data_IF_870841640545
#
_entry.id   IF_870841640545
#
_cell.length_a   1.000
_cell.length_b   1.000
_cell.length_c   1.000
_cell.angle_alpha   90.00
_cell.angle_beta   90.00
_cell.angle_gamma   90.00
#
_symmetry.space_group_name_H-M   'P 1'
#
loop_
_entity.id
_entity.type
_entity.pdbx_description
1 polymer ?
#
# COMPACT_ATOMS: atom_id res chain seq x y z
N UNK A 1 -12.80 1.32 6.84
CA UNK A 1 -13.14 1.61 5.62
C UNK A 1 -12.35 1.41 4.98
N UNK A 2 -12.65 0.70 3.89
CA UNK A 2 -11.32 0.37 3.03
C UNK A 2 -11.55 0.66 1.33
N UNK A 3 -10.51 1.18 0.74
CA UNK A 3 -10.81 1.82 -0.48
C UNK A 3 -9.80 0.75 -1.84
N UNK A 4 -10.42 0.22 -2.91
CA UNK A 4 -10.08 -0.82 -3.58
C UNK A 4 -9.90 -0.19 -4.94
N UNK A 5 -8.90 -0.22 -5.02
CA UNK A 5 -8.26 1.01 -6.58
C UNK A 5 -7.47 -0.09 -7.62
N UNK A 6 -8.17 -0.30 -8.92
CA UNK A 6 -7.63 -0.92 -9.89
C UNK A 6 -8.28 -0.19 -11.10
N UNK A 7 -7.25 -0.88 -12.03
CA UNK A 7 -7.58 -0.45 -13.98
C UNK A 7 -8.45 -1.32 -14.44
N UNK A 8 -8.26 -2.50 -13.78
CA UNK A 8 -8.99 -4.00 -14.45
C UNK A 8 -10.21 -4.20 -14.09
N UNK A 9 -10.82 -3.76 -15.12
CA UNK A 9 -12.58 -4.63 -14.86
C UNK A 9 -12.46 -5.52 -14.47
N UNK A 10 -12.26 -6.79 -14.99
CA UNK A 10 -12.17 -7.99 -14.86
C UNK A 10 -11.80 -7.87 -12.57
N UNK A 11 -10.67 -7.54 -12.98
CA UNK A 11 -10.29 -7.66 -11.31
C UNK A 11 -11.53 -6.64 -10.45
N UNK A 12 -11.79 -5.48 -10.96
CA UNK A 12 -13.16 -5.06 -9.77
C UNK A 12 -13.97 -5.55 -9.82
N UNK A 13 -14.53 -6.26 -11.06
CA UNK A 13 -15.83 -7.13 -11.04
C UNK A 13 -15.55 -8.06 -9.54
N UNK A 14 -14.26 -8.91 -9.66
CA UNK A 14 -14.10 -10.39 -8.81
C UNK A 14 -14.16 -8.93 -6.97
N UNK A 15 -13.66 -8.12 -6.82
CA UNK A 15 -13.80 -6.78 -5.74
C UNK A 15 -15.21 -6.97 -5.19
N UNK A 16 -16.26 -6.69 -6.22
CA UNK A 16 -17.58 -6.71 -6.14
C UNK A 16 -18.06 -7.33 -5.74
N UNK A 17 -18.23 -8.48 -6.45
CA UNK A 17 -18.53 -9.94 -6.01
C UNK A 17 -18.18 -10.25 -4.81
N UNK A 18 -16.97 -10.10 -4.29
CA UNK A 18 -16.59 -10.43 -2.59
C UNK A 18 -17.28 -9.86 -1.64
N UNK A 19 -17.47 -8.26 -1.92
CA UNK A 19 -17.96 -7.13 -0.99
C UNK A 19 -19.30 -7.99 -0.90
N UNK A 20 -20.06 -8.17 -1.88
CA UNK A 20 -21.60 -8.67 -1.67
C UNK A 20 -21.64 -10.20 -0.93
N UNK A 21 -21.02 -10.45 -1.33
CA UNK A 21 -20.99 -12.11 -0.77
C UNK A 21 -20.42 -11.94 0.39
N UNK A 22 -19.48 -11.16 1.28
CA UNK A 22 -19.22 -11.13 2.73
C UNK A 22 -19.97 -9.92 3.32
N UNK A 23 -20.68 -8.96 2.78
CA UNK A 23 -21.85 -8.22 3.20
C UNK A 23 -20.79 -6.59 3.60
N UNK A 24 -19.66 -6.59 3.20
CA UNK A 24 -19.19 -5.55 3.23
C UNK A 24 -19.22 -4.26 2.12
N UNK A 25 -19.88 -4.41 1.38
CA UNK A 25 -20.01 -3.51 0.82
C UNK A 25 -20.14 -2.01 1.40
N UNK A 26 -21.07 -1.87 2.56
CA UNK A 26 -21.16 -0.56 2.65
C UNK A 26 -19.94 0.18 3.76
N UNK A 27 -19.04 -0.64 3.96
CA UNK A 27 -17.41 -0.43 4.43
C UNK A 27 -16.25 -0.13 3.43
N UNK A 28 -16.81 -0.25 2.31
CA UNK A 28 -15.76 -0.13 1.20
C UNK A 28 -16.26 0.82 -0.03
N UNK A 29 -15.20 1.65 -0.75
CA UNK A 29 -15.20 2.29 -2.17
C UNK A 29 -14.40 1.13 -2.88
N UNK A 30 -14.85 1.43 -4.43
CA UNK A 30 -14.72 0.61 -5.22
C UNK A 30 -14.20 1.74 -6.22
N UNK A 31 -12.89 1.97 -6.51
CA UNK A 31 -12.33 3.15 -7.51
C UNK A 31 -11.73 2.29 -8.73
N UNK A 32 -12.33 2.71 -10.34
CA UNK A 32 -11.73 1.94 -11.18
C UNK A 32 -11.08 3.31 -12.28
N UNK A 33 -9.46 3.24 -11.64
CA UNK A 33 -8.58 4.17 -12.14
C UNK A 33 -7.29 3.47 -12.07
N UNK A 34 -6.26 4.11 -12.58
CA UNK A 34 -4.68 4.02 -12.53
C UNK A 34 -4.86 4.26 -11.11
N UNK A 35 -3.54 3.29 -10.55
CA UNK A 35 -3.24 3.00 -9.07
C UNK A 35 -2.41 4.68 -9.09
N UNK A 36 -1.37 4.73 -9.65
CA UNK A 36 -0.33 5.60 -9.21
C UNK A 36 -1.36 7.38 -9.57
N UNK A 37 -2.37 7.30 -10.68
CA UNK A 37 -3.04 8.87 -11.18
C UNK A 37 -4.02 8.64 -9.93
N UNK A 38 -4.55 7.70 -8.84
CA UNK A 38 -5.48 7.51 -7.76
C UNK A 38 -4.80 8.43 -6.85
N UNK A 39 -2.92 8.01 -6.09
CA UNK A 39 -2.68 7.85 -4.97
C UNK A 39 -2.00 9.06 -5.28
N UNK A 40 -1.59 9.64 -6.21
CA UNK A 40 -1.19 10.82 -6.75
C UNK A 40 -2.09 12.10 -6.10
N UNK A 41 -3.45 11.93 -6.70
CA UNK A 41 -4.30 13.13 -6.54
C UNK A 41 -5.68 12.76 -5.51
N UNK A 42 -5.73 11.56 -4.87
CA UNK A 42 -6.59 11.37 -3.93
C UNK A 42 -6.33 12.54 -2.68
N UNK A 43 -7.07 13.65 -2.19
CA UNK A 43 -7.39 13.99 -1.07
C UNK A 43 -7.64 13.17 0.28
N UNK A 44 -7.55 11.91 0.13
CA UNK A 44 -7.61 10.84 1.38
C UNK A 44 -6.44 10.42 1.96
N UNK A 45 -5.83 10.67 3.41
CA UNK A 45 -4.96 9.67 3.81
C UNK A 45 -5.57 8.23 4.66
N UNK A 46 -4.48 7.38 4.84
CA UNK A 46 -4.60 6.30 4.82
C UNK A 46 -4.09 5.73 6.24
N UNK A 47 -4.62 4.84 6.79
CA UNK A 47 -3.93 4.40 8.41
C UNK A 47 -2.85 2.61 7.78
N UNK A 48 -3.21 2.00 6.77
CA UNK A 48 -2.69 0.92 6.00
C UNK A 48 -2.86 1.42 4.49
N UNK A 49 -1.76 1.29 3.55
CA UNK A 49 -1.48 1.07 2.36
C UNK A 49 -1.09 -0.20 1.52
N UNK A 50 -1.85 -1.02 1.05
CA UNK A 50 -1.16 -2.10 0.03
C UNK A 50 -0.99 -1.94 -0.70
N UNK A 51 0.41 -1.97 -1.13
CA UNK A 51 0.76 -2.12 -2.95
C UNK A 51 1.08 -3.24 -3.08
N UNK A 52 0.45 -3.88 -4.04
CA UNK A 52 0.37 -5.15 -4.86
C UNK A 52 0.46 -5.19 -6.51
N UNK A 53 1.42 -4.58 -7.07
CA UNK A 53 1.16 -3.82 -8.37
C UNK A 53 1.45 -5.48 -8.99
N UNK A 54 1.40 -5.34 -10.36
CA UNK A 54 2.21 -6.55 -11.23
C UNK A 54 3.57 -6.86 -10.92
N UNK A 55 4.09 -7.28 -11.28
CA UNK A 55 5.48 -7.98 -10.91
C UNK A 55 6.20 -7.41 -12.16
N UNK A 56 7.48 -6.85 -11.87
CA UNK A 56 8.42 -6.47 -12.95
C UNK A 56 8.22 -5.47 -13.53
N UNK A 57 7.75 -4.44 -12.82
CA UNK A 57 7.38 -3.32 -13.69
C UNK A 57 8.02 -1.50 -13.28
N UNK A 58 8.63 -1.97 -11.90
CA UNK A 58 9.18 -1.23 -10.83
C UNK A 58 7.70 -0.46 -10.54
N UNK A 59 6.65 -0.75 -10.44
CA UNK A 59 5.30 -0.13 -9.86
C UNK A 59 5.36 0.34 -8.51
N UNK A 60 6.05 -0.39 -7.44
CA UNK A 60 6.11 -0.09 -6.11
C UNK A 60 7.07 1.17 -5.90
N UNK A 61 8.55 1.40 -7.23
CA UNK A 61 9.62 2.58 -6.89
C UNK A 61 8.63 3.78 -7.10
N UNK A 62 7.27 3.69 -8.24
CA UNK A 62 7.21 4.77 -8.43
C UNK A 62 5.74 5.34 -7.78
N UNK A 63 5.33 4.57 -7.53
CA UNK A 63 4.26 4.50 -5.95
C UNK A 63 4.22 4.92 -4.80
N UNK A 64 5.61 4.91 -4.12
CA UNK A 64 5.88 4.63 -3.14
C UNK A 64 5.72 6.25 -2.12
N UNK A 65 6.48 7.18 -3.22
CA UNK A 65 6.64 8.31 -2.69
C UNK A 65 5.58 9.41 -2.66
N UNK A 66 4.36 8.60 -3.54
CA UNK A 66 3.07 9.41 -3.27
C UNK A 66 2.29 8.30 -1.68
N UNK A 67 2.40 7.02 -2.16
CA UNK A 67 1.74 6.38 -1.24
C UNK A 67 2.14 7.01 0.51
N UNK A 68 3.48 7.13 0.78
CA UNK A 68 3.87 8.19 1.91
C UNK A 68 3.44 9.20 2.35
N UNK A 69 3.21 10.51 0.87
CA UNK A 69 2.48 11.79 1.84
C UNK A 69 0.96 11.63 1.81
N UNK A 70 0.18 10.38 1.64
CA UNK A 70 -1.34 9.89 2.16
C UNK A 70 -1.08 8.99 3.25
N UNK A 71 -0.07 8.25 3.89
CA UNK A 71 0.14 8.00 5.14
C UNK A 71 -0.25 8.64 6.44
N UNK A 72 -1.23 8.09 6.93
CA UNK A 72 -0.70 8.70 8.46
C UNK A 72 -0.08 8.55 9.46
N UNK A 73 0.55 9.43 10.37
CA UNK A 73 1.41 8.83 11.85
C UNK A 73 0.62 7.55 12.32
N UNK A 74 2.13 6.48 12.70
CA UNK A 74 1.45 5.33 12.97
C UNK A 74 1.15 4.47 11.84
N UNK A 75 1.20 4.81 10.36
CA UNK A 75 0.69 4.07 9.36
C UNK A 75 1.51 3.06 8.93
N UNK A 76 1.05 2.40 8.10
CA UNK A 76 1.93 1.06 7.66
C UNK A 76 1.75 1.20 6.11
N UNK A 77 2.59 0.92 5.17
CA UNK A 77 2.70 0.42 3.53
C UNK A 77 3.36 -0.71 3.66
N UNK A 78 2.44 -2.17 3.57
CA UNK A 78 2.88 -3.15 2.78
C UNK A 78 3.11 -3.34 1.52
N UNK A 79 4.19 -4.11 0.97
CA UNK A 79 4.62 -3.51 -0.17
C UNK A 79 4.82 -5.59 -0.64
N UNK A 80 4.45 -5.95 -1.57
CA UNK A 80 4.20 -7.48 -2.17
C UNK A 80 5.14 -7.20 -3.26
N UNK A 81 6.24 -7.86 -3.54
CA UNK A 81 7.14 -8.49 -4.48
C UNK A 81 7.68 -9.52 -4.58
N UNK A 82 8.55 -9.49 -5.71
CA UNK A 82 9.23 -10.78 -6.29
C UNK A 82 10.37 -10.83 -5.61
N UNK A 83 10.81 -12.18 -4.90
CA UNK A 83 11.85 -12.59 -4.16
C UNK A 83 13.10 -11.92 -4.71
N UNK A 84 13.25 -12.11 -5.97
CA UNK A 84 14.38 -12.00 -6.84
C UNK A 84 14.58 -10.39 -6.76
N UNK A 85 14.00 -9.31 -6.61
CA UNK A 85 13.90 -8.05 -7.20
C UNK A 85 14.37 -7.93 -5.68
N UNK A 86 14.64 -6.21 -5.71
CA UNK A 86 15.48 -5.62 -4.42
C UNK A 86 14.27 -5.77 -3.71
N UNK A 87 14.55 -5.18 -2.49
CA UNK A 87 14.08 -4.59 -1.50
C UNK A 87 13.71 -3.30 -1.65
N UNK A 88 12.14 -2.37 -1.53
CA UNK A 88 12.27 -1.13 -1.52
C UNK A 88 12.58 -0.48 -0.91
N UNK A 89 13.12 0.78 -1.30
CA UNK A 89 13.45 1.81 -0.37
C UNK A 89 12.82 2.52 -0.22
N UNK A 90 12.45 2.89 1.39
CA UNK A 90 11.84 3.25 2.01
C UNK A 90 11.83 4.99 1.45
N UNK A 91 10.69 5.49 1.41
CA UNK A 91 10.69 7.11 1.41
C UNK A 91 11.37 7.69 2.10
N UNK A 92 11.70 9.29 2.42
CA UNK A 92 11.89 9.93 3.38
C UNK A 92 10.73 9.95 4.20
N UNK A 93 11.15 9.26 5.58
CA UNK A 93 10.23 9.61 7.01
C UNK A 93 9.66 8.42 7.32
N UNK A 94 9.55 7.16 6.11
CA UNK A 94 9.35 5.89 6.65
C UNK A 94 10.76 5.09 6.93
N UNK A 95 10.61 3.56 7.84
CA UNK A 95 11.40 3.07 8.36
C UNK A 95 10.83 1.65 7.63
N UNK A 96 11.97 0.82 6.83
CA UNK A 96 11.45 -1.15 6.76
C UNK A 96 11.43 -0.99 8.04
N UNK A 97 10.30 -1.84 8.53
CA UNK A 97 9.82 -2.63 9.43
C UNK A 97 11.06 -4.12 9.95
N UNK A 98 10.28 -4.39 8.58
CA UNK A 98 10.27 -5.74 8.47
C UNK A 98 9.99 -6.22 7.12
N UNK A 99 10.74 -7.35 6.61
CA UNK A 99 10.57 -8.05 5.36
C UNK A 99 10.55 -9.41 5.80
N UNK A 100 9.56 -10.23 4.94
CA UNK A 100 8.56 -11.74 5.13
C UNK A 100 9.19 -11.86 3.85
N UNK A 101 9.35 -13.19 3.70
CA UNK A 101 9.98 -14.19 2.50
C UNK A 101 8.41 -15.45 2.37
N UNK A 102 8.17 -15.89 1.44
CA UNK A 102 7.02 -16.63 1.02
C UNK A 102 7.01 -17.30 -0.15
N UNK A 103 8.26 -18.49 -0.10
CA UNK A 103 8.60 -18.85 -1.65
C UNK A 103 8.95 -17.78 -2.57
N UNK A 104 8.46 -17.55 -3.55
CA UNK A 104 9.15 -16.63 -4.36
C UNK A 104 8.39 -15.05 -3.91
N UNK A 105 7.42 -14.41 -2.95
CA UNK A 105 7.22 -13.39 -2.74
C UNK A 105 7.71 -13.04 -1.63
N UNK A 106 8.21 -11.55 -1.25
CA UNK A 106 8.22 -11.30 -0.23
C UNK A 106 7.16 -10.22 0.45
N UNK A 107 7.11 -9.66 1.49
CA UNK A 107 5.98 -8.92 1.75
C UNK A 107 7.17 -7.99 2.56
N UNK A 108 6.81 -6.98 2.61
CA UNK A 108 7.86 -6.11 3.35
C UNK A 108 6.85 -4.59 4.23
N UNK A 109 7.22 -4.31 5.26
CA UNK A 109 6.40 -3.55 6.08
C UNK A 109 7.21 -2.18 6.68
N UNK A 110 6.60 -0.96 6.23
CA UNK A 110 7.18 0.23 5.35
C UNK A 110 6.66 1.26 6.82
N UNK A 111 6.90 2.21 8.10
CA UNK A 111 6.42 2.36 8.69
C UNK A 111 6.47 3.68 8.92
N UNK A 112 5.33 4.83 9.15
CA UNK A 112 5.92 5.91 9.50
C UNK A 112 5.99 6.25 10.83
N UNK A 113 6.72 6.64 11.73
CA UNK A 113 6.70 6.46 13.22
C UNK A 113 5.55 7.82 13.77
N UNK A 114 5.08 7.51 14.66
CA UNK A 114 4.35 9.20 15.58
C UNK A 114 5.46 10.06 15.51
N UNK A 115 5.13 11.32 15.31
CA UNK A 115 6.23 12.42 15.62
C UNK A 115 6.98 12.81 16.96
N UNK A 116 6.17 11.69 17.89
CA UNK A 116 6.61 11.62 18.92
C UNK A 116 8.00 10.69 19.55
N UNK A 117 7.60 9.75 18.58
CA UNK A 117 8.74 8.41 18.61
C UNK A 117 10.17 8.41 18.41
N UNK A 118 10.21 9.57 17.15
CA UNK A 118 11.50 10.23 17.03
C UNK A 118 12.30 10.28 17.72
N UNK A 119 12.22 11.20 19.20
CA UNK A 119 13.19 10.94 19.83
C UNK A 119 13.59 9.91 20.86
N UNK A 120 12.30 9.15 20.84
CA UNK A 120 13.05 8.26 21.75
C UNK A 120 13.93 6.82 20.73
N UNK A 121 13.41 7.34 19.70
CA UNK A 121 14.14 6.51 18.41
C UNK A 121 15.62 6.99 18.61
N UNK A 122 16.33 8.28 19.03
CA UNK A 122 17.58 8.36 19.12
C UNK A 122 18.62 8.63 20.34
N UNK A 123 17.78 7.67 21.35
CA UNK A 123 18.50 7.96 23.00
C UNK A 123 18.76 6.44 22.57
#
# INVERSE_FOLDING_TARGET
HAVFVDSSQKSLRCVNENLTNTKLRDMAEVVSRDSYDYIKLTPKSFDIIILDPPYRHGHIEKLLPFAAQKLNEGGSIICEYESDAETPTPPQGLTLRKTYRYGRINVSILCKPYADSEEVAQE
#
